data_IF_505231021388
#
_entry.id   IF_505231021388
#
_cell.length_a   1.000
_cell.length_b   1.000
_cell.length_c   1.000
_cell.angle_alpha   90.00
_cell.angle_beta   90.00
_cell.angle_gamma   90.00
#
_symmetry.space_group_name_H-M   'P 1'
#
loop_
_entity.id
_entity.type
_entity.pdbx_description
1 polymer ?
#
# COMPACT_ATOMS: atom_id res chain seq x y z
N UNK A 1 -7.53 -1.28 -3.20
CA UNK A 1 -6.17 -0.53 -2.60
C UNK A 1 -6.60 -1.63 -1.57
N UNK A 2 -5.36 -1.81 -1.12
CA UNK A 2 -5.38 -2.52 0.07
C UNK A 2 -5.38 -1.55 1.54
N UNK A 3 -5.26 -1.89 2.58
CA UNK A 3 -5.52 -0.58 3.33
C UNK A 3 -3.76 -0.57 3.99
N UNK A 4 -4.23 0.56 4.75
CA UNK A 4 -2.49 1.23 5.39
C UNK A 4 -1.79 0.27 6.41
N UNK A 5 -2.56 -0.19 7.00
CA UNK A 5 -1.89 -1.58 7.67
C UNK A 5 -1.17 -2.93 7.06
N UNK A 6 -2.29 -3.29 6.38
CA UNK A 6 -1.69 -4.11 5.24
C UNK A 6 -0.11 -3.58 4.46
N UNK A 7 -0.23 -2.60 4.20
CA UNK A 7 1.42 -2.04 3.33
C UNK A 7 2.08 -1.74 4.42
N UNK A 8 2.23 -1.12 5.58
CA UNK A 8 3.21 -1.44 6.40
C UNK A 8 3.60 -2.64 7.11
N UNK A 9 2.66 -3.84 7.41
CA UNK A 9 2.96 -4.95 7.72
C UNK A 9 4.28 -5.35 6.74
N UNK A 10 3.52 -5.59 5.46
CA UNK A 10 5.09 -5.99 3.73
C UNK A 10 6.04 -5.02 3.69
N UNK A 11 5.81 -3.65 4.30
CA UNK A 11 7.02 -3.33 4.88
C UNK A 11 8.15 -3.33 5.70
N UNK A 12 7.11 -3.75 7.46
CA UNK A 12 7.92 -3.94 8.24
C UNK A 12 8.43 -5.67 7.74
N UNK A 13 7.94 -6.45 7.06
CA UNK A 13 8.56 -7.87 6.86
C UNK A 13 9.97 -7.47 5.72
N UNK A 14 9.46 -6.75 4.70
CA UNK A 14 10.33 -6.67 3.88
C UNK A 14 11.63 -5.86 4.12
N UNK A 15 11.82 -4.75 5.53
CA UNK A 15 12.62 -3.98 6.30
C UNK A 15 14.05 -5.54 6.33
N UNK A 16 13.59 -6.57 7.07
CA UNK A 16 14.11 -7.90 7.53
C UNK A 16 14.52 -8.19 6.56
N UNK A 17 14.72 -8.02 5.50
CA UNK A 17 14.78 -9.06 3.97
C UNK A 17 15.94 -8.13 3.18
N UNK A 18 15.63 -7.30 3.19
CA UNK A 18 16.23 -6.08 2.09
C UNK A 18 16.95 -5.44 3.19
N UNK A 19 18.55 -5.32 2.53
CA UNK A 19 19.38 -4.23 3.14
C UNK A 19 19.52 -2.87 3.41
N UNK A 20 19.87 -2.65 4.01
CA UNK A 20 20.02 -0.92 3.32
C UNK A 20 18.93 -0.11 3.26
N UNK A 21 17.68 0.01 3.57
CA UNK A 21 16.72 0.50 3.61
C UNK A 21 16.94 2.11 4.88
N UNK A 22 16.43 2.95 4.36
CA UNK A 22 15.50 4.01 5.30
C UNK A 22 14.15 3.88 5.99
N UNK A 23 14.05 3.06 6.91
CA UNK A 23 13.03 2.72 7.30
C UNK A 23 11.72 3.69 7.27
N UNK A 24 11.74 4.93 7.61
CA UNK A 24 11.05 6.03 8.05
C UNK A 24 10.62 5.84 6.61
N UNK A 25 11.52 6.90 5.34
CA UNK A 25 11.58 6.62 4.10
C UNK A 25 10.66 5.62 3.06
N UNK A 26 10.97 3.91 3.94
CA UNK A 26 10.22 2.97 3.15
C UNK A 26 9.24 3.41 3.72
N UNK A 27 8.61 3.57 5.01
CA UNK A 27 7.41 3.52 5.60
C UNK A 27 6.47 4.12 4.43
N UNK A 28 7.11 5.66 4.44
CA UNK A 28 6.12 6.80 3.97
C UNK A 28 5.52 6.30 2.42
N UNK A 29 6.97 5.38 2.05
CA UNK A 29 6.76 5.51 0.78
C UNK A 29 5.64 4.77 0.05
N UNK A 30 5.44 3.63 0.75
CA UNK A 30 4.29 2.43 1.09
C UNK A 30 2.94 2.88 1.16
N UNK A 31 2.76 4.66 1.98
CA UNK A 31 1.87 5.40 2.10
C UNK A 31 1.32 6.15 1.31
N UNK A 32 2.34 7.01 0.31
CA UNK A 32 2.74 7.80 -0.65
C UNK A 32 1.43 7.95 -1.59
N UNK A 33 1.53 6.75 -2.25
CA UNK A 33 0.02 7.14 -3.54
C UNK A 33 -1.13 7.31 -2.71
N UNK A 34 -1.50 7.03 -1.66
CA UNK A 34 -3.07 7.10 -0.90
C UNK A 34 -3.02 8.73 -0.60
N UNK A 35 -2.37 9.47 -0.98
CA UNK A 35 -1.88 11.01 -0.26
C UNK A 35 -2.54 11.82 -0.86
N UNK A 36 -3.28 11.53 -2.05
CA UNK A 36 -4.91 12.78 -2.74
C UNK A 36 -5.24 13.16 -1.86
N UNK A 37 -5.22 14.50 -1.86
CA UNK A 37 -6.32 15.51 -0.92
C UNK A 37 -8.09 15.15 -1.23
N UNK A 38 -8.70 14.48 -0.56
CA UNK A 38 -10.10 14.65 -0.73
C UNK A 38 -10.57 16.28 -0.41
N UNK A 39 -11.98 15.82 -1.57
CA UNK A 39 -12.74 17.27 -1.66
C UNK A 39 -13.36 16.82 -0.12
N UNK A 40 -14.65 17.62 -0.02
CA UNK A 40 -15.59 17.43 1.37
C UNK A 40 -16.27 16.36 1.70
N UNK A 41 -17.14 15.43 0.27
CA UNK A 41 -17.14 14.68 -0.10
C UNK A 41 -16.72 13.19 0.20
N UNK A 42 -15.24 13.61 0.01
CA UNK A 42 -14.12 12.54 -0.31
C UNK A 42 -14.32 11.32 -1.30
N UNK A 43 -14.71 12.30 -2.74
CA UNK A 43 -15.28 11.79 -3.77
C UNK A 43 -14.32 11.94 -4.97
N UNK A 44 -13.89 13.16 -4.82
CA UNK A 44 -12.62 13.26 -5.72
C UNK A 44 -11.23 13.79 -4.70
N UNK A 45 -10.14 13.50 -5.59
CA UNK A 45 -8.57 13.79 -4.82
C UNK A 45 -8.21 14.67 -5.57
N UNK A 46 -6.87 15.45 -4.87
CA UNK A 46 -6.01 16.50 -5.58
C UNK A 46 -4.78 15.95 -4.65
N UNK A 47 -4.02 15.59 -5.50
CA UNK A 47 -3.42 14.54 -7.10
C UNK A 47 -4.95 13.52 -7.17
N UNK A 48 -5.60 13.13 -8.21
CA UNK A 48 -6.36 12.32 -8.55
C UNK A 48 -5.48 10.79 -8.80
N UNK A 49 -6.15 9.63 -8.31
CA UNK A 49 -5.77 8.27 -8.12
C UNK A 49 -5.40 7.73 -9.61
N UNK A 50 -5.71 8.42 -10.77
CA UNK A 50 -5.02 8.66 -11.97
C UNK A 50 -3.52 8.98 -12.34
N UNK A 51 -2.74 9.95 -11.41
CA UNK A 51 -1.63 10.39 -10.95
C UNK A 51 -0.97 9.83 -10.53
N UNK A 52 -1.78 9.68 -8.29
CA UNK A 52 -0.87 8.65 -7.33
C UNK A 52 -0.76 7.53 -7.40
N UNK A 53 -1.75 6.76 -8.58
CA UNK A 53 -1.75 5.58 -8.41
C UNK A 53 -1.62 4.83 -10.09
N UNK A 54 -1.09 5.76 -10.86
CA UNK A 54 -0.26 5.51 -12.31
C UNK A 54 -2.08 4.74 -12.67
N UNK A 55 -2.91 5.04 -12.74
CA UNK A 55 -4.19 4.38 -13.36
C UNK A 55 -4.19 4.19 -14.55
N UNK A 56 -3.98 3.80 -15.69
CA UNK A 56 -4.36 3.65 -16.98
C UNK A 56 -5.22 3.06 -17.86
N UNK A 57 -6.61 3.77 -18.36
CA UNK A 57 -7.93 2.49 -19.11
C UNK A 57 -6.85 2.27 -20.72
N UNK A 58 -5.47 2.24 -20.63
CA UNK A 58 -5.31 1.86 -21.78
C UNK A 58 -4.73 0.69 -21.36
N UNK A 59 -3.85 0.10 -20.26
CA UNK A 59 -3.37 -1.09 -19.83
C UNK A 59 -3.98 -1.94 -19.61
N UNK A 60 -4.45 -2.67 -20.17
CA UNK A 60 -5.23 -4.13 -20.20
C UNK A 60 -4.70 -5.18 -18.79
N UNK A 61 -3.79 -5.15 -18.31
CA UNK A 61 -2.70 -5.92 -17.77
C UNK A 61 -2.26 -5.67 -16.03
N UNK A 62 -2.97 -4.94 -15.83
CA UNK A 62 -3.18 -4.43 -14.28
C UNK A 62 -3.32 -3.28 -14.41
N UNK A 63 -4.45 -2.71 -12.96
CA UNK A 63 -4.49 -1.57 -12.88
C UNK A 63 -3.83 -0.77 -11.63
N UNK A 64 -2.73 -0.78 -11.98
CA UNK A 64 -1.63 0.48 -11.97
C UNK A 64 -0.75 0.17 -12.85
N UNK A 65 -0.16 1.43 -13.38
CA UNK A 65 1.07 1.30 -13.91
C UNK A 65 2.40 1.08 -13.77
N UNK A 66 2.76 0.10 -12.50
CA UNK A 66 4.03 -0.29 -11.96
C UNK A 66 5.35 -0.16 -12.56
N UNK A 67 5.27 -0.38 -14.18
CA UNK A 67 6.11 0.17 -14.52
C UNK A 67 6.85 1.26 -14.95
N UNK A 68 5.52 2.50 -15.28
CA UNK A 68 6.04 3.09 -15.75
C UNK A 68 6.46 3.98 -14.31
N UNK A 69 6.61 3.71 -13.28
CA UNK A 69 6.77 4.85 -11.96
C UNK A 69 7.92 3.95 -11.98
N UNK A 70 8.40 2.65 -12.25
CA UNK A 70 9.38 2.15 -11.86
C UNK A 70 10.25 2.77 -12.77
N UNK A 71 10.40 2.94 -14.09
CA UNK A 71 11.09 3.65 -15.02
C UNK A 71 11.62 4.84 -15.29
N UNK A 72 10.33 5.42 -14.57
CA UNK A 72 10.59 7.33 -14.27
C UNK A 72 11.08 7.77 -13.15
N UNK A 73 10.51 7.02 -12.14
CA UNK A 73 11.26 7.12 -10.76
C UNK A 73 12.40 6.33 -10.02
N UNK A 74 12.50 5.48 -9.92
CA UNK A 74 13.27 4.15 -9.19
C UNK A 74 14.54 3.69 -10.02
N UNK A 75 14.45 3.44 -11.07
CA UNK A 75 15.16 2.91 -11.75
C UNK A 75 16.50 3.59 -11.60
N UNK A 76 16.89 4.48 -11.85
CA UNK A 76 18.11 5.64 -11.92
C UNK A 76 18.60 5.83 -10.35
N UNK A 77 18.00 5.18 -9.95
CA UNK A 77 18.10 5.75 -7.82
C UNK A 77 19.41 4.64 -7.91
N UNK A 78 20.60 5.08 -7.66
CA UNK A 78 21.45 4.24 -6.72
C UNK A 78 21.86 3.71 -5.47
N UNK A 79 20.92 2.82 -4.80
CA UNK A 79 20.85 2.50 -3.08
C UNK A 79 21.89 2.84 -2.58
N UNK A 80 23.42 3.00 -3.02
CA UNK A 80 23.99 2.87 -2.30
C UNK A 80 24.79 4.85 -1.53
N UNK A 81 23.92 5.57 -3.33
CA UNK A 81 24.28 6.62 -3.35
C UNK A 81 23.20 7.62 -2.46
N UNK A 82 22.01 7.19 -2.93
CA UNK A 82 21.19 7.80 -2.22
C UNK A 82 19.72 7.10 -1.63
N UNK A 83 20.33 6.36 -0.49
CA UNK A 83 19.64 5.39 0.43
C UNK A 83 18.07 6.10 0.68
N UNK A 84 18.14 7.36 0.88
CA UNK A 84 16.96 7.81 1.43
C UNK A 84 15.51 7.93 0.25
N UNK A 85 16.26 8.30 -0.73
CA UNK A 85 14.90 8.39 -1.69
C UNK A 85 14.68 7.23 -2.76
N UNK A 86 15.99 6.12 -2.22
CA UNK A 86 15.65 4.74 -2.99
C UNK A 86 14.67 4.05 -2.14
N UNK A 87 14.65 4.19 -1.06
CA UNK A 87 14.30 3.76 0.31
C UNK A 87 12.12 4.55 0.07
N UNK A 88 12.33 5.66 -0.07
CA UNK A 88 11.19 6.13 -0.23
C UNK A 88 10.26 5.59 -1.87
N UNK A 89 10.82 5.73 -3.18
CA UNK A 89 10.33 5.27 -4.01
C UNK A 89 10.63 3.19 -4.17
N UNK A 90 11.24 2.95 -3.46
CA UNK A 90 10.88 1.34 -3.44
C UNK A 90 9.48 1.14 -2.50
N UNK A 91 9.64 1.52 -1.43
CA UNK A 91 8.10 1.71 -1.03
C UNK A 91 6.75 2.00 -1.89
N UNK A 92 7.29 3.29 -2.36
CA UNK A 92 5.81 3.97 -3.18
C UNK A 92 5.92 2.57 -4.30
N UNK A 93 6.76 1.77 -5.09
CA UNK A 93 6.79 1.20 -6.12
C UNK A 93 5.97 -0.18 -5.53
N UNK A 94 6.49 -0.65 -4.08
CA UNK A 94 5.57 -1.44 -3.68
C UNK A 94 4.11 -1.31 -3.29
N UNK A 95 4.37 -0.32 -2.69
CA UNK A 95 2.19 0.10 -3.21
C UNK A 95 1.48 -0.35 -3.93
N UNK A 96 2.07 0.07 -4.99
CA UNK A 96 1.41 -0.31 -6.46
C UNK A 96 1.31 -1.67 -6.88
N UNK A 97 1.99 -2.62 -6.78
CA UNK A 97 2.44 -3.64 -6.94
C UNK A 97 1.19 -4.36 -5.77
N UNK A 98 1.62 -4.19 -4.36
CA UNK A 98 0.56 -4.48 -3.70
C UNK A 98 -0.99 -4.39 -3.82
N UNK A 99 -1.30 -3.09 -4.35
CA UNK A 99 -2.76 -3.33 -4.89
C UNK A 99 -3.38 -3.84 -5.74
N UNK A 100 -2.36 -4.05 -6.82
CA UNK A 100 -2.65 -5.25 -7.98
C UNK A 100 -2.61 -6.55 -7.19
N UNK A 101 -2.09 -6.61 -5.94
CA UNK A 101 -2.02 -8.29 -5.78
C UNK A 101 -3.54 -8.63 -4.97
N UNK A 102 -3.87 -7.51 -4.09
CA UNK A 102 -4.80 -6.71 -3.50
C UNK A 102 -6.35 -7.21 -4.05
N UNK A 103 -6.10 -6.72 -5.25
CA UNK A 103 -6.98 -6.78 -6.21
C UNK A 103 -7.65 -8.03 -6.46
N UNK A 104 -6.63 -8.58 -7.18
CA UNK A 104 -7.04 -9.91 -7.58
C UNK A 104 -7.42 -11.03 -6.27
N UNK A 105 -6.55 -10.87 -5.10
CA UNK A 105 -6.89 -11.73 -4.27
C UNK A 105 -7.51 -11.82 -3.60
N UNK A 106 -8.01 -10.53 -2.86
CA UNK A 106 -8.75 -9.79 -2.37
C UNK A 106 -10.09 -9.59 -2.56
N UNK A 107 -9.96 -8.49 -3.51
CA UNK A 107 -11.17 -7.25 -3.98
C UNK A 107 -11.73 -8.11 -4.60
N UNK A 108 -11.51 -8.64 -5.99
CA UNK A 108 -12.21 -9.11 -6.88
C UNK A 108 -12.91 -10.24 -6.03
N UNK A 109 -12.20 -11.64 -5.27
CA UNK A 109 -13.26 -12.72 -5.26
C UNK A 109 -14.13 -12.05 -3.81
N UNK A 110 -13.86 -11.00 -3.31
CA UNK A 110 -15.02 -10.18 -2.19
C UNK A 110 -16.18 -10.14 -3.19
N UNK A 111 -15.48 -9.44 -4.06
CA UNK A 111 -17.51 -8.94 -5.40
C UNK A 111 -17.56 -9.82 -5.78
N UNK A 112 -16.47 -11.33 -6.19
CA UNK A 112 -17.46 -12.27 -7.03
C UNK A 112 -18.45 -13.09 -5.82
N UNK A 113 -17.61 -12.95 -4.33
CA UNK A 113 -18.57 -13.41 -3.08
C UNK A 113 -19.57 -13.19 -2.97
N UNK A 114 -19.83 -11.91 -2.80
CA UNK A 114 -21.28 -11.20 -2.09
C UNK A 114 -21.50 -9.96 -3.86
N UNK A 115 -21.67 -10.80 -4.79
CA UNK A 115 -22.51 -10.16 -6.13
C UNK A 115 -23.38 -9.62 -5.72
N UNK A 116 -24.42 -10.51 -5.07
CA UNK A 116 -25.52 -9.64 -5.15
C UNK A 116 -26.13 -8.88 -4.14
N UNK A 117 -25.38 -8.39 -3.22
CA UNK A 117 -25.29 -7.74 -2.17
C UNK A 117 -24.78 -6.21 -2.87
N UNK A 118 -23.44 -6.32 -4.02
CA UNK A 118 -22.90 -5.76 -4.60
C UNK A 118 -23.80 -4.67 -5.87
N UNK A 119 -24.12 -5.40 -6.14
CA UNK A 119 -25.60 -5.27 -7.81
C UNK A 119 -27.08 -4.67 -6.88
N UNK A 120 -27.30 -5.30 -5.20
CA UNK A 120 -27.89 -4.19 -5.15
C UNK A 120 -27.83 -3.05 -4.17
N UNK A 121 -27.09 -2.95 -3.70
CA UNK A 121 -26.10 -1.76 -3.32
C UNK A 121 -24.91 -1.65 -3.68
N UNK A 122 -24.43 -0.53 -4.09
CA UNK A 122 -23.03 0.21 -4.36
C UNK A 122 -22.16 0.99 -3.19
N UNK A 123 -23.12 0.64 -2.50
CA UNK A 123 -22.44 1.71 -0.86
C UNK A 123 -21.94 -0.01 -0.13
N UNK A 124 -22.38 -0.99 -0.62
CA UNK A 124 -22.00 -2.49 0.22
C UNK A 124 -20.47 -2.25 0.64
N UNK A 125 -19.83 -1.72 -0.75
CA UNK A 125 -18.13 -1.51 -0.20
C UNK A 125 -18.00 -1.33 0.84
N UNK A 126 -18.51 -0.14 1.93
CA UNK A 126 -18.52 0.33 2.83
C UNK A 126 -18.50 -0.94 4.24
N UNK A 127 -19.12 -1.28 4.19
CA UNK A 127 -19.58 -2.44 4.75
C UNK A 127 -18.50 -3.75 4.69
N UNK A 128 -18.02 -4.06 3.52
CA UNK A 128 -16.83 -4.93 3.48
C UNK A 128 -15.52 -4.26 4.20
N UNK A 129 -15.36 -2.88 3.99
CA UNK A 129 -14.10 -2.08 4.47
C UNK A 129 -14.04 -1.81 5.55
N UNK A 130 -15.32 -1.85 6.82
CA UNK A 130 -15.34 -2.04 8.07
C UNK A 130 -14.82 -3.26 8.54
N UNK A 131 -14.91 -4.19 8.00
CA UNK A 131 -13.96 -5.58 8.15
C UNK A 131 -12.29 -5.35 7.93
N UNK A 132 -12.29 -4.76 7.11
CA UNK A 132 -10.61 -4.75 6.71
C UNK A 132 -10.29 -3.64 7.39
N UNK A 133 -10.56 -2.73 7.79
CA UNK A 133 -10.31 -1.63 8.64
C UNK A 133 -10.38 -2.00 10.52
N UNK A 134 -11.05 -2.81 10.51
CA UNK A 134 -11.41 -3.49 12.05
C UNK A 134 -9.94 -4.62 12.18
N UNK A 135 -9.52 -5.25 11.30
CA UNK A 135 -8.43 -5.96 11.45
C UNK A 135 -7.24 -4.94 11.57
N UNK A 136 -6.53 -4.05 10.30
CA UNK A 136 -6.16 -3.21 10.94
C UNK A 136 -6.01 -2.93 12.51
N UNK A 137 -6.72 -2.52 13.18
CA UNK A 137 -6.88 -1.90 14.25
C UNK A 137 -6.96 -3.10 15.54
N UNK A 138 -7.20 -3.91 14.88
CA UNK A 138 -6.56 -5.60 15.97
C UNK A 138 -4.89 -5.86 15.96
N UNK A 139 -5.25 -5.62 14.63
CA UNK A 139 -2.99 -5.54 14.32
C UNK A 139 -2.62 -4.80 14.98
N UNK A 140 -2.64 -3.26 14.94
CA UNK A 140 -2.27 -2.14 15.38
C UNK A 140 -2.40 -1.93 17.13
N UNK A 141 -3.66 -2.57 17.84
CA UNK A 141 -3.67 -2.70 19.24
C UNK A 141 -2.92 -3.81 19.43
N UNK A 142 -3.30 -5.35 18.74
CA UNK A 142 -2.02 -6.39 19.56
C UNK A 142 -0.51 -6.36 18.78
N UNK A 143 -0.39 -5.76 18.17
CA UNK A 143 1.52 -5.77 17.83
C UNK A 143 2.15 -4.54 18.38
N UNK A 144 2.24 -3.79 19.53
CA UNK A 144 2.74 -2.43 19.76
C UNK A 144 4.24 -2.39 19.84
N UNK A 145 4.92 -4.06 19.33
CA UNK A 145 6.48 -3.52 18.27
C UNK A 145 6.50 -3.44 17.08
N UNK A 146 4.92 -3.22 16.62
CA UNK A 146 5.08 -2.76 14.84
C UNK A 146 5.68 -1.45 14.30
N UNK A 147 5.98 -1.42 13.03
CA UNK A 147 6.19 -0.42 12.51
C UNK A 147 5.58 0.69 12.32
N UNK A 148 4.47 0.72 12.35
CA UNK A 148 3.33 1.56 12.81
C UNK A 148 3.85 2.41 13.95
N UNK A 149 3.75 2.09 15.28
CA UNK A 149 4.17 1.91 16.10
C UNK A 149 5.67 2.78 16.77
N UNK A 150 6.44 2.18 15.93
CA UNK A 150 7.98 2.11 15.93
C UNK A 150 8.82 3.14 15.03
N UNK A 151 8.06 3.16 14.09
CA UNK A 151 9.03 3.55 12.89
C UNK A 151 7.84 4.91 12.46
N UNK A 152 6.55 4.71 11.97
CA UNK A 152 5.54 5.43 10.86
C UNK A 152 5.32 6.70 11.88
N UNK A 153 5.33 6.23 13.16
CA UNK A 153 3.98 7.05 13.54
C UNK A 153 5.47 8.55 13.52
N UNK A 154 6.60 8.71 13.79
CA UNK A 154 8.02 9.68 14.21
C UNK A 154 8.22 10.06 13.07
N UNK A 155 7.38 9.25 11.91
CA UNK A 155 8.66 9.71 10.45
C UNK A 155 8.52 10.87 10.17
N UNK A 156 8.96 11.64 9.33
CA UNK A 156 9.11 12.68 8.52
C UNK A 156 9.11 12.40 6.54
N UNK A 157 7.91 13.18 5.90
CA UNK A 157 8.36 12.61 4.35
C UNK A 157 10.01 13.43 3.73
N UNK A 158 11.15 13.27 4.34
CA UNK A 158 12.22 14.03 3.30
C UNK A 158 12.51 13.69 2.47
N UNK A 159 12.04 12.09 1.86
CA UNK A 159 12.93 11.99 0.32
C UNK A 159 11.49 11.68 -0.49
N UNK A 160 10.67 13.01 0.13
CA UNK A 160 9.35 13.13 -0.91
C UNK A 160 9.87 14.49 -2.12
N UNK A 161 10.19 14.03 -3.21
CA UNK A 161 10.40 15.26 -4.27
C UNK A 161 9.98 14.61 -5.70
N UNK A 162 8.54 14.03 -5.82
CA UNK A 162 7.80 13.70 -6.96
C UNK A 162 6.87 14.98 -7.19
N UNK A 163 6.86 15.57 -8.06
CA UNK A 163 6.57 16.95 -8.55
C UNK A 163 5.16 16.82 -8.73
N UNK A 164 4.60 15.08 -9.03
CA UNK A 164 3.00 14.97 -8.87
C UNK A 164 3.03 15.06 -8.05
N UNK A 165 3.16 14.82 -6.52
CA UNK A 165 2.44 14.28 -5.24
C UNK A 165 3.11 15.65 -4.42
N UNK A 166 2.52 16.62 -4.18
CA UNK A 166 2.92 17.53 -2.97
C UNK A 166 3.07 17.05 -1.52
N UNK A 167 4.23 17.64 -1.46
CA UNK A 167 4.64 17.26 0.11
C UNK A 167 3.55 17.71 1.24
N UNK A 168 2.75 18.78 0.77
CA UNK A 168 1.59 18.72 1.99
C UNK A 168 0.33 17.97 2.08
N UNK A 169 0.19 17.35 1.06
CA UNK A 169 -0.78 16.42 0.67
C UNK A 169 -0.46 14.97 1.67
N UNK A 170 1.16 14.36 1.54
CA UNK A 170 1.64 13.42 1.80
C UNK A 170 1.44 13.84 3.66
N UNK A 171 2.20 14.87 3.93
CA UNK A 171 1.98 15.44 5.50
C UNK A 171 0.61 15.45 6.02
N UNK A 172 -0.33 16.09 5.59
CA UNK A 172 -2.13 15.69 6.01
C UNK A 172 -2.50 14.20 6.22
N UNK A 173 -2.19 13.12 4.80
CA UNK A 173 -2.38 11.93 4.87
C UNK A 173 -1.34 10.56 6.08
N UNK A 174 -0.45 11.55 6.12
CA UNK A 174 0.56 10.78 7.62
C UNK A 174 -0.03 11.48 8.85
N UNK A 175 -0.78 12.71 8.97
CA UNK A 175 -0.98 13.01 10.04
C UNK A 175 -2.70 12.17 10.22
N UNK A 176 -3.13 12.34 9.40
CA UNK A 176 -4.88 11.63 9.12
C UNK A 176 -4.70 10.19 9.69
N UNK A 177 -3.59 9.49 9.24
CA UNK A 177 -3.29 8.02 9.53
C UNK A 177 -2.83 7.70 10.82
N UNK A 178 -1.91 8.44 11.37
CA UNK A 178 -1.29 8.52 12.55
C UNK A 178 -2.83 8.87 13.74
N UNK A 179 -3.38 9.75 13.23
CA UNK A 179 -4.50 10.01 14.31
C UNK A 179 -5.55 9.19 14.30
N UNK A 180 -5.65 8.54 13.10
CA UNK A 180 -6.77 7.30 13.01
C UNK A 180 -6.82 5.89 13.63
N UNK A 181 -5.71 5.25 13.88
CA UNK A 181 -5.08 4.61 14.44
C UNK A 181 -4.37 4.47 15.98
N UNK A 182 -4.17 5.89 16.31
CA UNK A 182 -3.64 6.40 17.42
C UNK A 182 -5.17 6.76 18.04
N UNK A 183 -6.46 6.53 17.81
CA UNK A 183 -7.73 7.58 18.06
C UNK A 183 -7.82 5.75 19.57
N UNK A 184 -8.98 6.40 19.58
CA UNK A 184 -9.96 5.74 21.48
C UNK A 184 -11.04 4.57 21.07
N UNK A 185 -10.89 4.00 22.09
CA UNK A 185 -11.45 2.59 21.99
C UNK A 185 -13.11 3.12 21.03
N UNK A 186 -13.75 4.46 21.61
CA UNK A 186 -15.08 4.68 21.67
C UNK A 186 -14.88 5.29 19.89
N UNK A 187 -14.09 6.12 19.17
CA UNK A 187 -13.99 6.37 18.16
C UNK A 187 -14.03 5.45 16.98
N UNK A 188 -13.31 4.18 17.12
CA UNK A 188 -13.12 3.27 16.34
C UNK A 188 -13.66 1.61 16.89
N UNK A 189 -15.11 2.36 17.69
CA UNK A 189 -15.11 0.62 18.24
C UNK A 189 -16.28 0.29 16.84
N UNK A 190 -17.00 1.45 16.24
CA UNK A 190 -17.46 0.13 14.90
C UNK A 190 -16.76 -0.51 14.00
N UNK A 191 -15.80 -0.31 14.23
CA UNK A 191 -14.67 -1.34 13.24
C UNK A 191 -14.42 -2.44 13.85
N UNK A 192 -14.62 -2.53 14.90
CA UNK A 192 -14.41 -3.94 15.80
C UNK A 192 -15.90 -4.69 16.05
N UNK A 193 -16.40 -5.06 14.37
CA UNK A 193 -17.40 -5.65 14.60
C UNK A 193 -17.29 -7.21 14.18
N UNK A 194 -16.29 -8.29 15.03
CA UNK A 194 -16.42 -9.72 14.82
C UNK A 194 -18.05 -10.32 14.58
N UNK A 195 -17.99 -11.34 13.94
CA UNK A 195 -16.97 -11.86 13.29
C UNK A 195 -16.63 -11.47 12.00
N UNK A 196 -15.45 -11.02 11.40
CA UNK A 196 -15.37 -10.63 10.21
C UNK A 196 -15.55 -11.18 9.42
N UNK A 197 -16.62 -11.14 8.25
CA UNK A 197 -17.29 -11.93 7.52
C UNK A 197 -16.93 -11.58 6.26
N UNK A 198 -15.88 -10.41 5.71
CA UNK A 198 -16.11 -10.14 4.96
C UNK A 198 -14.75 -9.98 4.17
N UNK A 199 -13.74 -10.51 5.21
CA UNK A 199 -12.24 -10.69 5.61
C UNK A 199 -11.56 -11.05 6.82
N UNK A 200 -11.11 -12.14 6.50
CA UNK A 200 -10.65 -13.00 8.18
C UNK A 200 -9.39 -12.77 8.29
N UNK A 201 -8.96 -12.86 9.60
CA UNK A 201 -7.70 -12.59 10.00
C UNK A 201 -6.74 -13.41 9.19
N UNK A 202 -6.91 -15.03 8.92
CA UNK A 202 -5.96 -15.96 8.17
C UNK A 202 -5.80 -15.23 6.89
N UNK A 203 -7.06 -15.11 5.77
CA UNK A 203 -6.95 -14.49 4.34
C UNK A 203 -6.13 -13.50 4.96
N UNK A 204 -5.86 -12.14 5.82
CA UNK A 204 -5.21 -11.50 5.64
C UNK A 204 -3.51 -11.24 5.70
N UNK A 205 -3.28 -12.72 6.44
CA UNK A 205 -1.86 -13.16 7.29
C UNK A 205 -1.20 -14.04 6.27
N UNK A 206 -2.54 -15.01 5.70
CA UNK A 206 -1.91 -15.57 4.37
C UNK A 206 -1.12 -14.61 3.68
N UNK A 207 -1.85 -13.08 2.93
CA UNK A 207 -2.22 -12.68 1.93
C UNK A 207 -0.24 -11.85 2.14
N UNK A 208 -0.48 -11.33 3.46
CA UNK A 208 0.60 -10.76 4.15
C UNK A 208 2.42 -11.43 4.06
N UNK A 209 2.29 -12.73 4.21
CA UNK A 209 3.10 -13.73 3.62
C UNK A 209 3.38 -13.88 2.62
N UNK A 210 2.61 -14.45 1.75
CA UNK A 210 2.34 -14.68 0.45
C UNK A 210 3.16 -13.44 -0.48
N UNK A 211 2.84 -12.32 -0.34
CA UNK A 211 2.96 -10.95 -1.26
C UNK A 211 4.11 -10.32 -0.43
N UNK A 212 4.81 -10.61 0.85
CA UNK A 212 6.26 -10.47 1.42
C UNK A 212 7.34 -11.02 0.39
N UNK A 213 7.22 -12.81 0.27
CA UNK A 213 8.03 -13.08 -0.65
C UNK A 213 8.26 -12.89 -2.09
N UNK A 214 6.67 -12.44 -2.74
CA UNK A 214 6.82 -12.50 -4.11
C UNK A 214 7.62 -10.73 -4.27
N UNK A 215 7.09 -10.00 -3.15
CA UNK A 215 7.98 -8.45 -3.11
C UNK A 215 9.47 -8.58 -3.13
N UNK A 216 9.83 -9.65 -2.17
CA UNK A 216 11.30 -9.63 -2.20
C UNK A 216 11.62 -10.56 -2.93
N UNK A 217 11.24 -11.32 -3.85
CA UNK A 217 11.48 -12.20 -5.57
C UNK A 217 11.57 -10.82 -6.40
N UNK A 218 11.16 -10.19 -6.37
CA UNK A 218 10.94 -9.23 -7.25
C UNK A 218 12.62 -7.74 -6.94
N UNK A 219 12.31 -8.37 -5.85
CA UNK A 219 13.73 -7.25 -5.34
C UNK A 219 15.32 -8.18 -6.02
N UNK A 220 15.12 -9.71 -5.43
CA UNK A 220 16.40 -10.58 -5.82
C UNK A 220 16.21 -10.33 -7.23
N UNK A 221 15.07 -10.46 -8.41
CA UNK A 221 15.41 -10.31 -9.72
C UNK A 221 16.17 -8.97 -10.33
N UNK A 222 15.38 -7.93 -9.77
CA UNK A 222 15.78 -6.49 -10.20
C UNK A 222 16.97 -5.72 -9.84
N UNK A 223 17.11 -6.19 -8.43
CA UNK A 223 18.62 -5.18 -7.93
C UNK A 223 19.68 -6.39 -7.53
N UNK A 224 19.70 -7.26 -7.44
CA UNK A 224 20.84 -8.62 -6.80
C UNK A 224 21.07 -9.63 -8.43
N UNK A 225 20.24 -9.73 -8.97
CA UNK A 225 20.22 -10.50 -10.19
C UNK A 225 20.36 -9.83 -11.34
N UNK A 226 20.14 -8.13 -11.61
CA UNK A 226 19.55 -7.83 -12.65
C UNK A 226 19.24 -8.30 -13.78
N UNK A 227 18.23 -9.11 -13.64
CA UNK A 227 17.66 -9.80 -14.30
C UNK A 227 16.74 -8.52 -15.33
N UNK A 228 16.53 -8.99 -16.51
CA UNK A 228 16.19 -7.75 -17.50
C UNK A 228 14.54 -7.78 -17.18
N UNK A 229 14.28 -6.26 -16.94
CA UNK A 229 12.25 -6.40 -17.13
C UNK A 229 11.23 -6.28 -18.58
N UNK A 230 10.53 -7.08 -18.54
CA UNK A 230 9.86 -7.03 -19.62
C UNK A 230 9.68 -5.58 -20.42
N UNK A 231 9.53 -5.15 -21.88
CA UNK A 231 8.77 -4.29 -21.69
C UNK A 231 7.36 -4.29 -22.03
N UNK A 232 6.65 -2.96 -21.65
CA UNK A 232 5.35 -2.74 -21.91
C UNK A 232 4.49 -4.22 -20.95
N UNK A 233 4.89 -4.81 -19.75
CA UNK A 233 4.20 -5.68 -18.91
C UNK A 233 4.48 -4.99 -17.53
N UNK A 234 3.40 -5.49 -16.65
CA UNK A 234 3.63 -5.20 -15.51
C UNK A 234 4.83 -5.87 -14.78
N UNK A 235 5.57 -5.74 -13.68
CA UNK A 235 6.83 -5.77 -12.81
C UNK A 235 6.08 -7.93 -12.22
N UNK A 236 5.28 -7.66 -11.73
CA UNK A 236 4.37 -8.80 -11.20
C UNK A 236 5.02 -10.02 -12.18
N UNK A 237 5.27 -9.80 -13.91
CA UNK A 237 5.05 -10.91 -14.64
C UNK A 237 6.59 -11.39 -14.64
N UNK A 238 8.07 -11.08 -14.28
CA UNK A 238 9.20 -10.96 -13.67
C UNK A 238 9.10 -12.59 -12.52
N UNK A 239 8.44 -12.68 -11.97
CA UNK A 239 8.24 -13.61 -10.58
C UNK A 239 6.98 -14.69 -11.44
N UNK A 240 7.23 -15.09 -12.00
CA UNK A 240 6.12 -15.82 -12.62
C UNK A 240 7.14 -17.59 -12.92
#
# INVERSE_FOLDING_TARGET
MATWIVHLRLAENLLKLIPNLDERQFAIGNIAPDSGIPDENWENFDPPPTVTHFLSPEKEWVDSADIDFYNQHLVEIDPLSDKEHFSFRLGYFYHLLTDNLWRTHIARPTQERYKDEFDADPKFISKVKKDWYGLDLAYVRDYPESIFWRVFLDAEPDACDLDFLPMNAVKQQLEFIKSFYKGHEKEIAEFYTPPYVYLTQDEVDDFVDEVTQRLFRIYQNIWVEKTPIPDNKSILSIVL
#
